data_IF_734531888062
#
_entry.id   IF_734531888062
#
_cell.length_a   1.000
_cell.length_b   1.000
_cell.length_c   1.000
_cell.angle_alpha   90.00
_cell.angle_beta   90.00
_cell.angle_gamma   90.00
#
_symmetry.space_group_name_H-M   'P 1'
#
loop_
_entity.id
_entity.type
_entity.pdbx_description
1 polymer ?
#
# COMPACT_ATOMS: atom_id res chain seq x y z
N UNK A 1 8.83 18.14 -5.01
CA UNK A 1 7.80 17.46 -5.58
C UNK A 1 7.05 18.88 -6.22
N UNK A 2 6.31 18.08 -7.35
CA UNK A 2 5.62 19.22 -8.20
C UNK A 2 3.97 19.14 -7.44
N UNK A 3 3.28 18.35 -6.56
CA UNK A 3 2.23 18.47 -5.82
C UNK A 3 2.50 18.67 -4.67
N UNK A 4 1.33 18.64 -3.71
CA UNK A 4 1.23 18.81 -2.60
C UNK A 4 0.31 17.48 -1.90
N UNK A 5 0.90 16.55 -1.90
CA UNK A 5 -0.74 15.61 -1.25
C UNK A 5 -1.46 15.60 -0.13
N UNK A 6 -2.94 15.54 -0.57
CA UNK A 6 -4.09 15.57 0.53
C UNK A 6 -3.87 14.25 1.91
N UNK A 7 -4.46 14.73 2.37
CA UNK A 7 -4.11 13.69 3.37
C UNK A 7 -5.41 13.98 4.44
N UNK A 8 -6.26 12.98 5.36
CA UNK A 8 -6.45 13.03 6.54
C UNK A 8 -5.55 12.42 7.90
N UNK A 9 -5.49 13.61 9.31
CA UNK A 9 -4.61 13.14 9.93
C UNK A 9 -5.90 12.54 11.48
N UNK A 10 -5.50 11.51 12.26
CA UNK A 10 -6.88 11.15 13.30
C UNK A 10 -5.68 10.42 14.33
N UNK A 11 -5.55 10.16 15.29
CA UNK A 11 -5.37 9.93 16.87
C UNK A 11 -3.90 11.03 17.15
N UNK A 12 -3.04 10.09 17.98
CA UNK A 12 -1.77 10.61 18.77
C UNK A 12 -1.33 9.16 19.09
N UNK A 13 0.75 9.07 18.63
CA UNK A 13 1.16 8.25 18.82
C UNK A 13 2.08 8.04 17.48
N UNK A 14 2.50 6.76 17.45
CA UNK A 14 3.76 6.45 16.35
C UNK A 14 2.55 6.85 14.76
N UNK A 15 3.49 7.44 14.10
CA UNK A 15 2.60 7.40 12.52
C UNK A 15 2.63 6.46 11.66
N UNK A 16 1.29 6.33 11.54
CA UNK A 16 0.76 4.94 10.62
C UNK A 16 0.02 5.60 8.88
N UNK A 17 1.20 5.34 7.94
CA UNK A 17 0.57 5.77 7.01
C UNK A 17 -0.42 4.85 6.23
N UNK A 18 -1.67 5.26 5.42
CA UNK A 18 -2.43 4.36 4.97
C UNK A 18 -2.40 5.06 3.60
N UNK A 19 -2.60 4.20 2.39
CA UNK A 19 -2.31 3.99 1.40
C UNK A 19 -3.26 2.84 0.70
N UNK A 20 -4.41 3.99 -0.35
CA UNK A 20 -4.88 3.49 -1.02
C UNK A 20 -5.09 2.88 -2.53
N UNK A 21 -6.16 2.09 -2.90
CA UNK A 21 -5.56 1.41 -4.14
C UNK A 21 -5.98 2.15 -5.08
N UNK A 22 -5.92 1.55 -6.44
CA UNK A 22 -6.14 2.12 -7.26
C UNK A 22 -7.86 3.16 -7.68
N UNK A 23 -7.44 4.00 -7.97
CA UNK A 23 -8.47 4.72 -8.35
C UNK A 23 -9.65 4.97 -6.91
N UNK A 24 -9.29 4.64 -5.89
CA UNK A 24 -10.11 5.41 -4.63
C UNK A 24 -9.22 6.29 -4.15
N UNK A 25 -9.45 6.52 -2.79
CA UNK A 25 -8.81 7.67 -2.05
C UNK A 25 -8.83 6.82 -0.31
N UNK A 26 -7.95 7.94 0.49
CA UNK A 26 -8.35 7.46 1.94
C UNK A 26 -9.22 7.49 2.79
N UNK A 27 -10.78 7.73 2.09
CA UNK A 27 -11.74 7.32 2.60
C UNK A 27 -12.06 5.79 2.26
N UNK A 28 -11.18 4.74 2.00
CA UNK A 28 -11.50 4.16 1.78
C UNK A 28 -10.80 2.61 3.55
N UNK A 29 -10.00 3.40 4.00
CA UNK A 29 -9.68 2.80 5.15
C UNK A 29 -10.37 3.80 6.37
N UNK A 30 -11.53 4.38 6.06
CA UNK A 30 -12.94 4.28 7.59
C UNK A 30 -12.67 3.84 8.53
N UNK A 31 -12.73 2.37 8.49
CA UNK A 31 -13.00 1.33 9.31
C UNK A 31 -11.17 1.18 10.39
N UNK A 32 -9.83 1.31 9.68
CA UNK A 32 -8.41 1.44 10.34
C UNK A 32 -8.42 2.61 10.92
N UNK A 33 -9.03 3.92 10.31
CA UNK A 33 -8.79 4.76 10.78
C UNK A 33 -9.06 5.12 12.07
N UNK A 34 -10.62 5.00 12.31
CA UNK A 34 -11.65 4.69 13.49
C UNK A 34 -11.14 3.48 14.43
N UNK A 35 -10.17 2.31 13.96
CA UNK A 35 -9.54 1.24 14.94
C UNK A 35 -7.95 1.70 15.73
N UNK A 36 -7.50 2.51 14.85
CA UNK A 36 -5.92 2.45 15.15
C UNK A 36 -5.49 4.19 15.19
N UNK A 37 -6.46 4.56 15.48
CA UNK A 37 -6.26 6.26 15.76
C UNK A 37 -6.17 6.33 16.99
N UNK A 38 -6.72 5.28 17.82
CA UNK A 38 -6.75 5.02 19.52
C UNK A 38 -4.70 4.69 19.86
N UNK A 39 -4.30 4.28 18.88
CA UNK A 39 -3.09 3.85 19.09
C UNK A 39 -1.95 4.86 18.51
N UNK A 40 -2.32 5.07 17.19
CA UNK A 40 -1.23 5.71 16.33
C UNK A 40 -1.66 6.96 15.92
N UNK A 41 -0.65 7.98 15.28
CA UNK A 41 -0.92 8.94 14.72
C UNK A 41 -1.38 8.51 13.03
N UNK A 42 -2.69 8.14 12.24
CA UNK A 42 -3.13 7.85 11.33
C UNK A 42 -3.06 8.97 10.66
N UNK A 43 -2.25 8.61 9.27
CA UNK A 43 -2.80 8.93 8.08
C UNK A 43 -2.95 8.57 7.11
N UNK A 44 -4.14 9.13 6.43
CA UNK A 44 -4.33 8.46 5.28
C UNK A 44 -4.44 9.73 4.14
N UNK A 45 -3.61 8.89 2.70
CA UNK A 45 -3.16 9.92 2.00
C UNK A 45 -3.74 9.48 1.00
N UNK A 46 -4.13 10.52 -0.09
CA UNK A 46 -4.52 10.57 -1.06
C UNK A 46 -3.54 10.38 -2.41
N UNK A 47 -2.79 9.63 -3.04
CA UNK A 47 -2.19 9.38 -3.82
C UNK A 47 -2.02 10.19 -5.24
N UNK A 48 -1.05 10.83 -5.91
CA UNK A 48 -1.11 11.90 -6.96
C UNK A 48 -1.85 11.04 -8.07
N UNK A 49 -3.34 12.24 -8.27
CA UNK A 49 -4.04 12.55 -9.34
C UNK A 49 -5.51 11.43 -8.77
N UNK A 50 -5.26 11.35 -7.71
CA UNK A 50 -6.44 10.48 -6.55
C UNK A 50 -7.18 11.63 -5.89
N UNK A 51 -8.47 11.08 -5.46
CA UNK A 51 -8.92 11.77 -4.35
C UNK A 51 -9.25 13.20 -4.63
N UNK A 52 -8.57 13.91 -3.19
CA UNK A 52 -8.21 15.49 -3.59
C UNK A 52 -6.77 15.87 -4.13
N UNK A 53 -5.76 14.87 -3.71
CA UNK A 53 -4.22 15.32 -4.05
C UNK A 53 -4.51 15.57 -6.01
N UNK A 54 -3.48 16.50 -6.05
CA UNK A 54 -3.50 16.80 -7.89
C UNK A 54 -2.58 15.81 -8.79
N UNK A 55 -3.05 15.97 -9.95
CA UNK A 55 -2.23 14.80 -11.04
C UNK A 55 -0.80 15.24 -10.75
N UNK A 56 -0.57 16.53 -10.97
CA UNK A 56 0.71 17.50 -11.28
C UNK A 56 1.21 16.63 -12.74
N UNK A 57 2.43 17.08 -12.71
CA UNK A 57 3.34 16.49 -14.14
C UNK A 57 4.42 15.43 -14.25
N UNK A 58 4.78 15.05 -12.69
CA UNK A 58 5.46 14.11 -12.84
C UNK A 58 4.90 12.25 -13.71
N UNK A 59 5.54 11.78 -14.02
CA UNK A 59 5.04 10.54 -14.32
C UNK A 59 4.00 10.06 -13.22
N UNK A 60 3.25 9.44 -14.25
CA UNK A 60 1.90 8.55 -13.42
C UNK A 60 2.62 7.19 -13.08
N UNK A 61 3.69 6.53 -12.34
CA UNK A 61 3.75 5.13 -11.68
C UNK A 61 4.21 4.88 -10.64
N UNK A 62 4.05 3.83 -9.71
CA UNK A 62 4.49 3.70 -8.90
C UNK A 62 5.88 3.77 -8.34
N UNK A 63 6.76 4.02 -8.91
CA UNK A 63 7.81 4.58 -8.72
C UNK A 63 7.79 5.81 -7.71
N UNK A 64 7.01 6.93 -9.11
CA UNK A 64 7.22 8.13 -8.69
C UNK A 64 6.32 8.26 -7.24
N UNK A 65 5.19 7.93 -7.30
CA UNK A 65 4.35 7.79 -5.93
C UNK A 65 4.88 7.49 -4.84
N UNK A 66 6.29 6.32 -4.94
CA UNK A 66 6.96 6.12 -3.48
C UNK A 66 8.02 7.42 -3.53
N UNK A 67 8.00 8.20 -4.40
CA UNK A 67 8.74 9.56 -3.95
C UNK A 67 7.84 10.24 -3.42
N UNK A 68 7.11 10.53 -4.14
CA UNK A 68 6.27 11.19 -3.37
C UNK A 68 5.56 11.36 -1.55
N UNK A 69 5.70 9.69 -1.51
CA UNK A 69 5.36 9.42 -0.39
C UNK A 69 6.50 10.14 0.70
N UNK A 70 7.90 9.92 0.09
CA UNK A 70 9.22 9.92 0.54
C UNK A 70 9.33 11.80 1.00
N UNK A 71 8.82 12.61 -0.29
CA UNK A 71 8.48 13.97 0.42
C UNK A 71 7.38 14.64 0.94
N UNK A 72 6.36 13.48 1.27
CA UNK A 72 5.31 14.02 2.02
C UNK A 72 6.37 13.62 3.76
N UNK A 73 6.78 12.59 3.60
CA UNK A 73 7.20 12.04 5.20
C UNK A 73 8.06 13.76 5.28
N UNK A 74 9.12 13.93 4.58
CA UNK A 74 9.66 15.01 5.00
C UNK A 74 9.37 16.45 5.58
N UNK A 75 8.25 16.48 4.27
CA UNK A 75 7.52 17.70 4.61
C UNK A 75 6.74 17.55 5.98
N UNK A 76 6.34 16.43 6.15
CA UNK A 76 5.26 16.29 7.62
C UNK A 76 6.49 16.30 9.14
N UNK A 77 7.90 16.12 8.89
CA UNK A 77 8.71 16.06 9.92
C UNK A 77 8.55 14.39 10.14
N UNK A 78 8.42 13.38 9.15
CA UNK A 78 8.41 11.76 9.82
C UNK A 78 9.91 11.05 9.61
N UNK A 79 10.84 11.36 10.40
CA UNK A 79 11.71 10.03 10.21
C UNK A 79 11.53 8.63 9.42
N UNK A 80 10.65 8.12 10.33
CA UNK A 80 10.39 6.90 10.23
C UNK A 80 8.73 6.67 10.10
N UNK A 81 7.88 5.47 9.61
CA UNK A 81 6.73 5.41 9.80
C UNK A 81 6.14 3.67 10.19
N UNK A 82 5.29 3.61 10.15
CA UNK A 82 4.63 2.46 9.90
C UNK A 82 3.20 2.38 8.60
N UNK A 83 3.85 1.78 7.58
CA UNK A 83 3.22 1.97 6.09
C UNK A 83 1.89 0.70 6.04
N UNK A 84 0.83 1.09 5.41
CA UNK A 84 -0.16 -0.22 5.42
C UNK A 84 -0.92 0.49 4.06
N UNK A 85 -0.50 -0.59 2.75
CA UNK A 85 -0.92 -0.22 1.74
C UNK A 85 -2.06 -1.34 1.25
N UNK A 86 -3.00 -0.84 0.69
CA UNK A 86 -3.36 -1.92 -0.37
C UNK A 86 -3.70 -1.43 -1.70
N UNK A 87 -3.58 -2.82 -2.53
CA UNK A 87 -3.58 -3.09 -3.80
C UNK A 87 -2.47 -1.74 -4.22
N UNK A 88 -2.57 -1.41 -5.18
CA UNK A 88 -1.46 -0.11 -5.64
C UNK A 88 -0.93 0.65 -4.59
N UNK A 89 -1.47 0.81 -3.91
CA UNK A 89 -1.03 1.10 -2.23
C UNK A 89 -0.13 0.46 -1.64
N UNK A 90 -0.10 -0.96 -2.20
CA UNK A 90 0.42 -2.01 -1.60
C UNK A 90 2.23 -1.66 -1.97
N UNK A 91 1.83 -1.74 -3.95
CA UNK A 91 2.75 -1.87 -4.51
C UNK A 91 3.47 -0.63 -4.27
N UNK A 92 3.34 0.62 -4.34
CA UNK A 92 3.88 1.91 -3.57
C UNK A 92 4.48 2.00 -2.34
N UNK A 93 3.85 1.36 -1.38
CA UNK A 93 4.53 0.55 0.07
C UNK A 93 5.78 -0.14 0.33
N UNK A 94 5.03 -1.17 -0.94
CA UNK A 94 6.49 -1.75 -1.13
C UNK A 94 7.89 -1.12 -1.78
N UNK A 95 7.25 -0.54 -2.58
CA UNK A 95 8.50 0.06 -3.73
C UNK A 95 9.75 0.88 -2.70
N UNK A 96 8.75 1.63 -2.10
CA UNK A 96 9.03 2.41 -0.90
C UNK A 96 9.85 1.89 -0.05
N UNK A 97 9.54 0.43 0.92
CA UNK A 97 10.43 -0.09 1.17
C UNK A 97 11.51 -0.59 0.60
N UNK A 98 11.47 -1.08 -0.29
CA UNK A 98 13.23 -1.15 -1.18
C UNK A 98 13.78 0.14 -1.33
N UNK A 99 13.56 1.45 -1.42
CA UNK A 99 14.28 2.04 -2.07
C UNK A 99 14.80 2.71 -0.46
N UNK A 100 14.05 2.80 0.24
CA UNK A 100 14.34 3.93 1.98
C UNK A 100 13.65 2.64 2.68
N UNK A 101 14.50 1.50 3.10
CA UNK A 101 14.34 0.60 4.54
C UNK A 101 14.57 1.22 5.65
N UNK A 102 15.11 2.27 5.75
CA UNK A 102 15.57 3.21 7.13
C UNK A 102 14.27 3.80 7.43
N UNK A 103 13.46 4.30 6.47
CA UNK A 103 12.39 5.23 6.82
C UNK A 103 11.28 4.33 7.01
N UNK A 104 10.82 2.94 7.29
CA UNK A 104 9.82 2.10 7.31
C UNK A 104 10.26 1.40 8.91
N UNK A 105 9.11 1.67 10.20
CA UNK A 105 8.96 0.98 11.48
C UNK A 105 8.84 -0.78 10.73
N UNK A 106 7.36 -0.74 9.83
CA UNK A 106 6.83 -1.97 9.71
C UNK A 106 5.90 -2.04 8.74
N UNK A 107 5.54 -2.66 7.91
CA UNK A 107 4.98 -3.00 6.60
C UNK A 107 3.92 -3.99 5.87
N UNK A 108 2.70 -3.35 6.15
CA UNK A 108 1.57 -4.35 5.86
C UNK A 108 1.18 -4.11 4.33
N UNK A 109 1.22 -5.18 3.55
CA UNK A 109 0.92 -5.39 2.16
C UNK A 109 -0.67 -5.88 2.18
N UNK A 110 -1.56 -5.43 2.05
CA UNK A 110 -2.90 -5.99 1.32
C UNK A 110 -3.05 -5.94 0.13
N UNK A 111 -2.81 -7.36 -0.91
CA UNK A 111 -3.59 -7.40 -2.01
C UNK A 111 -2.71 -6.60 -2.91
N UNK A 112 -1.28 -6.67 -2.85
CA UNK A 112 -0.24 -6.04 -3.10
C UNK A 112 0.28 -7.51 -4.51
N UNK A 113 1.22 -7.17 -5.59
CA UNK A 113 1.47 -7.74 -6.53
C UNK A 113 3.06 -7.23 -7.23
N UNK A 114 3.98 -8.24 -7.23
CA UNK A 114 5.19 -7.69 -7.61
C UNK A 114 5.18 -7.54 -9.12
N UNK A 115 3.92 -8.08 -9.98
CA UNK A 115 4.17 -7.99 -11.07
C UNK A 115 2.54 -8.31 -12.00
N UNK A 116 2.29 -7.49 -13.02
CA UNK A 116 0.87 -7.46 -13.53
C UNK A 116 0.01 -8.75 -13.87
N UNK A 117 1.17 -9.97 -13.71
CA UNK A 117 0.69 -11.33 -14.09
C UNK A 117 0.74 -11.87 -12.99
N UNK A 118 0.67 -11.53 -11.31
CA UNK A 118 0.03 -11.61 -10.05
C UNK A 118 -1.23 -11.81 -10.21
N UNK A 119 -1.98 -11.04 -10.78
CA UNK A 119 -3.37 -10.69 -11.05
C UNK A 119 -3.82 -11.77 -11.84
N UNK A 120 -4.75 -12.33 -11.39
CA UNK A 120 -6.16 -13.23 -12.27
C UNK A 120 -6.10 -13.27 -13.43
N UNK A 121 -6.31 -13.68 -14.26
CA UNK A 121 -6.49 -13.46 -16.07
C UNK A 121 -7.54 -13.14 -16.27
N UNK A 122 -8.87 -13.81 -15.22
CA UNK A 122 -9.77 -13.05 -15.75
C UNK A 122 -10.07 -11.81 -15.11
N UNK A 123 -9.43 -11.24 -14.16
CA UNK A 123 -9.37 -9.93 -13.96
C UNK A 123 -8.32 -8.84 -14.77
N UNK A 124 -7.43 -9.66 -15.04
CA UNK A 124 -6.47 -8.94 -16.02
C UNK A 124 -6.75 -8.71 -17.72
N UNK A 125 -7.59 -9.41 -18.24
CA UNK A 125 -8.38 -9.43 -19.48
C UNK A 125 -9.04 -7.96 -19.35
N UNK A 126 -9.71 -7.83 -18.98
CA UNK A 126 -10.62 -6.54 -19.37
C UNK A 126 -10.31 -5.16 -19.06
N UNK A 127 -9.17 -5.38 -17.63
CA UNK A 127 -7.94 -4.00 -17.35
C UNK A 127 -7.56 -3.65 -18.49
N UNK A 128 -6.60 -4.73 -19.39
CA UNK A 128 -5.92 -4.28 -20.40
C UNK A 128 -6.63 -4.38 -21.44
N UNK A 129 -7.70 -4.74 -21.80
CA UNK A 129 -8.46 -4.31 -23.19
C UNK A 129 -9.22 -2.91 -22.42
N UNK A 130 -9.32 -2.66 -21.38
CA UNK A 130 -10.09 -0.93 -21.10
C UNK A 130 -8.91 0.02 -21.09
N UNK A 131 -7.31 -0.52 -20.97
CA UNK A 131 -6.30 0.57 -21.27
C UNK A 131 -6.04 0.53 -22.22
N UNK A 132 -6.29 -0.24 -23.36
CA UNK A 132 -5.48 -0.52 -24.81
C UNK A 132 -7.14 0.68 -25.49
N UNK A 133 -7.81 0.04 -25.32
CA UNK A 133 -9.19 1.56 -25.75
C UNK A 133 -8.84 2.88 -25.55
N UNK A 134 -8.87 2.92 -24.25
CA UNK A 134 -8.60 4.13 -23.79
C UNK A 134 -6.94 4.64 -23.95
N UNK A 135 -6.22 3.98 -24.73
CA UNK A 135 -4.90 4.61 -24.77
C UNK A 135 -5.16 5.03 -26.84
N UNK A 136 -6.91 5.19 -27.38
CA UNK A 136 -6.56 5.27 -28.71
C UNK A 136 -7.09 6.37 -28.56
N UNK A 137 -8.04 7.35 -28.06
CA UNK A 137 -8.07 8.93 -27.70
C UNK A 137 -7.10 9.28 -26.60
N UNK A 138 -7.49 10.56 -27.68
CA UNK A 138 -6.88 11.84 -26.88
C UNK A 138 -6.93 12.79 -25.95
N UNK A 139 -7.88 12.12 -25.32
CA UNK A 139 -8.47 12.84 -24.53
C UNK A 139 -8.52 13.56 -23.33
N UNK A 140 -8.27 14.25 -22.38
CA UNK A 140 -8.41 14.22 -21.35
C UNK A 140 -8.58 12.96 -20.76
N UNK A 141 -10.01 13.18 -20.63
CA UNK A 141 -10.72 12.11 -19.85
C UNK A 141 -9.95 10.56 -20.17
N UNK A 142 -10.14 9.98 -21.42
CA UNK A 142 -9.45 9.16 -21.72
C UNK A 142 -7.90 8.85 -21.34
N UNK A 143 -7.23 9.95 -21.11
CA UNK A 143 -5.63 9.99 -20.99
C UNK A 143 -5.59 9.47 -19.11
N UNK A 144 -6.64 10.21 -18.23
CA UNK A 144 -6.50 10.13 -17.20
C UNK A 144 -7.29 8.35 -16.80
N UNK A 145 -8.27 8.08 -17.93
CA UNK A 145 -8.65 6.56 -17.79
C UNK A 145 -7.17 5.86 -17.78
N UNK A 146 -6.08 5.41 -19.16
CA UNK A 146 -5.21 5.02 -19.31
C UNK A 146 -4.05 5.17 -18.53
N UNK A 147 -4.02 6.39 -18.17
CA UNK A 147 -3.07 6.31 -16.92
C UNK A 147 -3.42 5.36 -15.56
N UNK A 148 -4.46 5.48 -14.80
CA UNK A 148 -5.32 4.37 -14.03
C UNK A 148 -5.00 3.15 -14.23
N UNK A 149 -5.80 2.47 -15.20
CA UNK A 149 -5.35 1.60 -16.00
C UNK A 149 -4.03 0.79 -16.60
N UNK A 150 -3.33 2.05 -16.93
CA UNK A 150 -1.62 1.68 -16.92
C UNK A 150 -1.11 1.60 -16.08
N UNK A 151 -1.12 1.70 -14.62
CA UNK A 151 -0.66 0.94 -13.43
C UNK A 151 -0.61 -0.09 -13.28
N UNK A 152 -2.07 -0.87 -13.22
CA UNK A 152 -2.42 -2.22 -13.08
C UNK A 152 -2.23 -3.32 -14.09
N UNK A 153 -1.67 -2.86 -15.31
CA UNK A 153 -1.09 -3.48 -17.05
C UNK A 153 0.60 -3.37 -17.03
N UNK A 154 0.87 -2.19 -16.20
CA UNK A 154 2.42 -2.27 -16.87
C UNK A 154 3.45 -2.53 -15.21
N UNK A 155 2.60 -2.28 -14.12
CA UNK A 155 3.33 -1.90 -13.23
C UNK A 155 2.86 -2.86 -11.89
N UNK A 156 3.41 -3.21 -10.87
CA UNK A 156 4.97 -3.09 -10.54
C UNK A 156 5.64 -4.11 -11.55
N UNK A 157 7.57 -4.17 -11.93
CA UNK A 157 8.08 -5.06 -11.46
C UNK A 157 8.78 -5.30 -11.13
N UNK A 158 9.07 -6.07 -9.79
CA UNK A 158 9.67 -6.27 -9.07
C UNK A 158 10.17 -7.51 -8.42
N UNK A 159 11.68 -7.87 -8.73
CA UNK A 159 12.13 -9.52 -8.63
C UNK A 159 11.64 -9.99 -7.11
N UNK A 160 11.88 -11.22 -7.02
CA UNK A 160 11.29 -11.96 -5.88
C UNK A 160 12.77 -11.83 -5.31
N UNK A 161 13.55 -11.51 -5.53
CA UNK A 161 15.26 -12.18 -5.16
C UNK A 161 15.30 -10.16 -4.37
N UNK A 162 14.56 -9.33 -4.72
CA UNK A 162 14.77 -7.85 -4.18
C UNK A 162 14.14 -8.08 -2.76
N UNK A 163 13.26 -8.51 -2.80
CA UNK A 163 12.88 -8.98 -1.47
C UNK A 163 13.50 -8.89 -0.30
N UNK A 164 14.32 -9.80 -0.48
CA UNK A 164 15.47 -10.42 0.89
C UNK A 164 16.30 -9.05 1.37
N UNK A 165 15.90 -7.92 0.48
CA UNK A 165 16.77 -6.38 1.44
C UNK A 165 15.61 -5.84 2.38
N UNK A 166 14.28 -6.24 2.32
CA UNK A 166 13.53 -5.77 3.16
C UNK A 166 14.01 -6.21 4.70
N UNK A 167 14.09 -5.53 6.09
CA UNK A 167 14.66 -5.61 6.91
C UNK A 167 13.58 -5.36 7.84
N UNK A 168 12.63 -4.59 7.91
CA UNK A 168 12.03 -4.58 9.16
C UNK A 168 10.73 -5.33 8.86
N UNK A 169 9.95 -5.85 10.10
CA UNK A 169 8.69 -6.86 10.14
C UNK A 169 7.74 -6.47 9.11
N UNK A 170 7.20 -7.36 8.39
CA UNK A 170 6.59 -7.41 7.29
C UNK A 170 5.24 -8.17 7.09
N UNK A 171 3.83 -7.70 7.28
CA UNK A 171 2.72 -8.64 7.35
C UNK A 171 2.39 -8.34 5.50
N UNK A 172 2.35 -9.72 5.04
CA UNK A 172 1.39 -9.84 3.78
C UNK A 172 0.32 -10.43 3.99
N UNK A 173 -1.04 -9.45 3.56
CA UNK A 173 -2.63 -10.31 3.95
C UNK A 173 -3.16 -9.77 2.90
N UNK A 174 -3.97 -10.92 2.35
CA UNK A 174 -4.86 -10.92 1.49
C UNK A 174 -6.38 -11.72 1.77
N UNK A 175 -7.38 -11.67 1.04
CA UNK A 175 -8.59 -12.41 0.93
C UNK A 175 -8.44 -13.96 0.32
N UNK A 176 -9.15 -15.00 0.89
CA UNK A 176 -9.62 -16.25 -0.03
C UNK A 176 -10.31 -16.14 -0.80
N UNK A 177 -10.56 -14.94 -1.55
CA UNK A 177 -11.03 -14.73 -2.89
C UNK A 177 -10.56 -13.40 -3.36
N UNK A 178 -9.14 -13.16 -3.30
CA UNK A 178 -8.40 -12.03 -4.07
C UNK A 178 -8.35 -12.04 -5.27
N UNK A 179 -8.07 -10.72 -5.74
CA UNK A 179 -7.91 -10.61 -7.39
C UNK A 179 -6.95 -10.71 -7.53
N UNK A 180 -5.60 -10.91 -6.56
CA UNK A 180 -4.35 -11.37 -6.52
C UNK A 180 -4.13 -13.32 -6.42
N UNK A 181 -3.82 -13.43 -7.21
CA UNK A 181 -3.63 -15.06 -7.32
C UNK A 181 -2.84 -15.86 -6.00
N UNK A 182 -3.54 -16.41 -5.21
CA UNK A 182 -2.90 -16.84 -3.74
C UNK A 182 -1.47 -17.07 -3.92
N UNK A 183 -0.96 -17.83 -4.84
CA UNK A 183 0.16 -18.41 -4.77
C UNK A 183 1.27 -17.27 -5.14
N UNK A 184 0.72 -16.02 -5.98
CA UNK A 184 1.59 -14.48 -6.03
C UNK A 184 1.61 -14.33 -4.76
N UNK A 185 0.87 -13.78 -3.67
CA UNK A 185 0.90 -13.68 -2.39
C UNK A 185 1.52 -14.35 -1.26
N UNK A 186 1.23 -16.04 -1.61
CA UNK A 186 2.37 -16.71 -1.11
C UNK A 186 4.01 -16.46 -1.25
N UNK A 187 3.58 -16.10 -2.36
CA UNK A 187 5.60 -15.86 -3.23
C UNK A 187 6.15 -14.76 -2.39
N UNK A 188 5.47 -13.89 -2.38
CA UNK A 188 5.55 -12.41 -2.06
C UNK A 188 6.10 -12.85 -0.36
N UNK A 189 5.26 -13.38 0.12
CA UNK A 189 5.54 -13.73 1.63
C UNK A 189 7.09 -14.80 2.16
N UNK A 190 6.42 -15.61 1.31
CA UNK A 190 8.18 -16.11 1.03
C UNK A 190 9.22 -15.62 0.61
N UNK A 191 9.18 -14.56 -0.02
CA UNK A 191 10.20 -14.11 -0.52
C UNK A 191 10.94 -12.83 0.66
N UNK A 192 10.48 -12.50 1.49
CA UNK A 192 10.69 -11.71 2.61
C UNK A 192 10.87 -11.84 3.99
N UNK A 193 12.38 -11.91 4.45
CA UNK A 193 12.93 -12.69 5.66
C UNK A 193 12.11 -12.19 6.83
N UNK A 194 11.60 -13.56 7.35
CA UNK A 194 10.78 -13.46 8.59
C UNK A 194 9.29 -12.52 8.30
N UNK A 195 8.29 -12.13 6.80
CA UNK A 195 7.44 -11.92 7.12
C UNK A 195 6.66 -12.80 7.32
N UNK A 196 5.41 -12.12 8.01
CA UNK A 196 4.45 -12.83 8.43
C UNK A 196 3.02 -12.68 7.18
N UNK A 197 2.32 -14.14 7.00
CA UNK A 197 1.09 -14.43 6.12
C UNK A 197 -0.06 -14.79 6.67
N UNK A 198 -1.21 -13.53 6.56
CA UNK A 198 -2.32 -13.64 6.41
C UNK A 198 -3.37 -14.11 5.76
N UNK A 199 -4.00 -15.11 5.23
CA UNK A 199 -5.12 -14.83 4.32
C UNK A 199 -6.44 -15.07 5.19
N UNK A 200 -7.54 -14.28 4.78
CA UNK A 200 -8.25 -13.85 5.58
C UNK A 200 -9.93 -14.55 5.25
N UNK A 201 -11.10 -15.20 5.06
CA UNK A 201 -12.01 -15.32 4.57
C UNK A 201 -12.80 -13.57 3.60
N UNK A 202 -12.61 -13.68 2.46
CA UNK A 202 -13.10 -12.22 1.91
C UNK A 202 -13.12 -12.55 0.47
N UNK A 203 -13.05 -11.40 -0.44
CA UNK A 203 -12.60 -10.97 -1.52
C UNK A 203 -11.32 -9.84 -1.45
N UNK A 204 -10.82 -9.08 -2.50
CA UNK A 204 -9.96 -8.38 -2.66
C UNK A 204 -9.69 -7.05 -1.36
N UNK A 205 -10.95 -6.66 -1.20
CA UNK A 205 -11.33 -5.83 -0.13
C UNK A 205 -11.20 -5.70 0.86
N UNK A 206 -10.87 -6.79 1.67
CA UNK A 206 -10.57 -7.35 3.05
C UNK A 206 -10.59 -5.88 4.06
N UNK A 207 -10.24 -5.15 4.32
CA UNK A 207 -9.78 -4.14 5.11
C UNK A 207 -10.98 -3.31 4.86
N UNK A 208 -11.84 -3.17 3.96
CA UNK A 208 -13.27 -2.24 3.97
C UNK A 208 -14.61 -3.34 4.12
N UNK A 209 -14.76 -4.42 3.56
CA UNK A 209 -15.70 -5.80 3.81
C UNK A 209 -15.40 -6.64 4.99
N UNK A 210 -14.34 -6.98 5.54
CA UNK A 210 -14.30 -7.74 6.42
C UNK A 210 -13.37 -7.24 7.51
N UNK A 211 -14.02 -5.78 8.45
CA UNK A 211 -12.69 -5.14 8.93
C UNK A 211 -12.64 -5.65 10.22
N UNK A 212 -13.10 -6.19 10.73
CA UNK A 212 -12.65 -6.88 12.25
C UNK A 212 -11.73 -7.74 12.21
N UNK A 213 -11.84 -8.91 11.09
CA UNK A 213 -10.88 -9.91 11.12
C UNK A 213 -10.08 -9.38 10.29
N UNK A 214 -9.43 -8.12 9.38
CA UNK A 214 -8.78 -7.25 9.20
C UNK A 214 -7.88 -6.64 10.13
N UNK A 215 -8.26 -5.83 10.69
CA UNK A 215 -8.26 -4.97 11.94
C UNK A 215 -7.45 -5.82 13.30
N UNK A 216 -8.04 -6.87 13.23
CA UNK A 216 -7.45 -8.01 14.14
C UNK A 216 -6.27 -8.43 13.81
N UNK A 217 -6.11 -9.02 12.84
CA UNK A 217 -4.72 -9.60 11.61
C UNK A 217 -3.63 -8.59 12.25
N UNK A 218 -3.97 -7.40 11.76
CA UNK A 218 -2.75 -5.99 11.77
C UNK A 218 -2.25 -5.52 13.25
N UNK A 219 -3.71 -5.89 14.16
CA UNK A 219 -3.40 -5.51 15.89
C UNK A 219 -2.30 -6.51 16.21
N UNK A 220 -2.59 -7.57 16.12
CA UNK A 220 -1.70 -9.17 16.42
C UNK A 220 -0.24 -8.48 15.68
N UNK A 221 0.09 -8.65 14.52
CA UNK A 221 0.87 -8.30 13.90
C UNK A 221 1.55 -6.79 14.67
N UNK A 222 0.92 -5.89 14.48
CA UNK A 222 1.75 -4.68 15.97
C UNK A 222 2.43 -5.09 16.94
N UNK A 223 1.00 -6.22 17.76
CA UNK A 223 1.19 -6.15 19.05
C UNK A 223 2.82 -7.33 19.26
N UNK A 224 2.90 -8.46 18.19
CA UNK A 224 4.16 -9.08 18.36
C UNK A 224 5.42 -8.91 17.62
N UNK A 225 5.56 -7.39 16.74
CA UNK A 225 6.79 -6.58 16.22
C UNK A 225 7.03 -5.12 17.45
N UNK A 226 5.88 -5.40 18.05
CA UNK A 226 6.79 -4.27 19.38
C UNK A 226 7.77 -4.10 19.71
N UNK A 227 8.52 -2.96 19.28
CA UNK A 227 9.82 -3.17 20.09
C UNK A 227 9.80 -3.38 21.49
N UNK A 228 11.03 -4.27 21.96
CA UNK A 228 10.80 -4.87 23.03
C UNK A 228 11.03 -3.31 24.42
N UNK A 229 9.64 -3.58 25.61
CA UNK A 229 9.97 -1.99 26.12
C UNK A 229 11.08 -1.85 27.08
N UNK A 230 11.90 -1.30 26.78
CA UNK A 230 13.27 -0.55 27.41
C UNK A 230 12.96 -1.01 28.64
N UNK A 231 13.86 -1.99 29.29
CA UNK A 231 13.16 -2.27 30.93
C UNK A 231 14.20 -0.86 31.29
N UNK A 232 13.19 -0.30 31.55
CA UNK A 232 13.73 1.12 32.23
C UNK A 232 14.26 0.75 33.60
N UNK A 233 15.74 1.02 33.42
CA UNK A 233 16.85 1.00 34.86
C UNK A 233 16.04 1.80 35.80
N UNK A 234 15.51 1.43 36.82
CA UNK A 234 14.97 2.62 38.21
C UNK A 234 16.11 2.56 39.28
N UNK A 235 16.34 3.78 39.25
CA UNK A 235 17.55 4.79 39.89
C UNK A 235 17.81 4.00 41.50
#
# INVERSE_FOLDING_TARGET
MDIELFFTKQGSGPPLLLLHGNGEDGTYFVHQIEEFSRDFTVCAIDTRGHGRSPRGTAPFTISQFAEDLLAFMDQQGLAQADILGFSDGGNIALTFALRHPDRVCRLILNGANLDPKGVKPLVQLPIALGYHFASLFKSPKANARAELLGLMVKEPHIAPAELQKLTMPVLVIAGTKDMIQERHTRLIAASIPGARLAIIPGNHFIANKEPAAFNRAVRTFFTETAPAASKEESP
#
